data_IF_932217083300
#
_entry.id   IF_932217083300
#
_cell.length_a   1.000
_cell.length_b   1.000
_cell.length_c   1.000
_cell.angle_alpha   90.00
_cell.angle_beta   90.00
_cell.angle_gamma   90.00
#
_symmetry.space_group_name_H-M   'P 1'
#
loop_
_entity.id
_entity.type
_entity.pdbx_description
1 polymer ?
#
# COMPACT_ATOMS: atom_id res chain seq x y z
N UNK A 1 13.16 4.62 -11.72
CA UNK A 1 13.14 3.62 -10.30
C UNK A 1 12.17 2.46 -9.94
N UNK A 2 12.38 1.38 -10.03
CA UNK A 2 11.18 0.67 -10.30
C UNK A 2 10.55 0.64 -9.04
N UNK A 3 9.15 0.63 -9.08
CA UNK A 3 8.28 1.12 -8.37
C UNK A 3 6.84 0.03 -8.56
N UNK A 4 7.15 -1.13 -8.16
CA UNK A 4 6.09 -2.15 -8.09
C UNK A 4 5.13 -2.01 -7.21
N UNK A 5 3.89 -2.42 -8.20
CA UNK A 5 2.94 -2.73 -7.51
C UNK A 5 1.93 -4.31 -7.93
N UNK A 6 2.02 -5.27 -7.39
CA UNK A 6 1.80 -6.33 -7.82
C UNK A 6 -0.26 -7.22 -6.71
N UNK A 7 -0.80 -7.51 -7.40
CA UNK A 7 -1.75 -8.28 -7.02
C UNK A 7 -1.02 -9.87 -6.26
N UNK A 8 -1.48 -9.89 -5.31
CA UNK A 8 -0.70 -11.39 -4.21
C UNK A 8 -2.06 -12.31 -4.02
N UNK A 9 -3.12 -11.36 -3.57
CA UNK A 9 -4.15 -11.93 -2.88
C UNK A 9 -5.82 -11.33 -3.44
N UNK A 10 -6.82 -12.35 -4.18
CA UNK A 10 -8.09 -11.68 -4.51
C UNK A 10 -9.13 -13.07 -4.02
N UNK A 11 -9.52 -12.23 -2.98
CA UNK A 11 -10.54 -13.04 -2.41
C UNK A 11 -12.10 -12.75 -2.36
N UNK A 12 -12.89 -13.07 -3.25
CA UNK A 12 -14.51 -12.73 -3.58
C UNK A 12 -15.79 -13.76 -2.89
N UNK A 13 -15.79 -12.97 -1.68
CA UNK A 13 -17.13 -13.76 -0.76
C UNK A 13 -18.41 -13.55 -1.65
N UNK A 14 -19.43 -14.34 -2.19
CA UNK A 14 -20.06 -14.35 -2.91
C UNK A 14 -21.59 -14.51 -1.65
N UNK A 15 -21.37 -14.49 -0.95
CA UNK A 15 -22.55 -14.48 -0.07
C UNK A 15 -22.66 -13.15 0.79
N UNK A 16 -21.49 -12.43 1.19
CA UNK A 16 -21.40 -11.36 1.84
C UNK A 16 -21.59 -10.21 0.73
N UNK A 17 -20.82 -10.72 -0.67
CA UNK A 17 -20.58 -9.96 -1.98
C UNK A 17 -19.81 -8.55 -1.43
N UNK A 18 -18.59 -9.20 -0.82
CA UNK A 18 -17.60 -8.66 -0.69
C UNK A 18 -16.11 -9.16 -1.44
N UNK A 19 -15.55 -8.26 -2.08
CA UNK A 19 -14.12 -8.64 -2.55
C UNK A 19 -13.14 -7.49 -1.50
N UNK A 20 -12.20 -8.74 -1.55
CA UNK A 20 -10.69 -8.37 -0.62
C UNK A 20 -9.89 -8.43 -1.60
N UNK A 21 -8.68 -7.51 -2.03
CA UNK A 21 -7.66 -7.30 -3.31
C UNK A 21 -6.50 -6.73 -1.88
N UNK A 22 -5.73 -7.79 -2.31
CA UNK A 22 -4.16 -7.75 -1.62
C UNK A 22 -3.00 -7.15 -2.49
N UNK A 23 -2.52 -6.05 -2.37
CA UNK A 23 -1.06 -5.53 -3.33
C UNK A 23 -0.07 -5.21 -2.33
N UNK A 24 0.87 -6.21 -3.11
CA UNK A 24 1.91 -6.10 -2.43
C UNK A 24 2.72 -4.67 -3.50
N UNK A 25 3.01 -4.08 -2.46
CA UNK A 25 3.63 -2.14 -2.90
C UNK A 25 4.82 -2.50 -2.64
N UNK A 26 6.05 -2.09 -3.73
CA UNK A 26 7.65 -2.39 -3.30
C UNK A 26 7.87 -1.01 -4.21
N UNK A 27 8.68 -0.52 -2.82
CA UNK A 27 9.38 0.76 -4.03
C UNK A 27 10.93 0.94 -3.61
N UNK A 28 11.72 0.86 -4.20
CA UNK A 28 13.47 0.82 -4.09
C UNK A 28 13.59 2.33 -4.27
N UNK A 29 13.96 3.12 -2.78
CA UNK A 29 14.86 4.23 -2.71
C UNK A 29 16.46 4.18 -3.11
N UNK A 30 16.50 4.34 -4.65
CA UNK A 30 18.45 4.78 -4.43
C UNK A 30 18.33 5.70 -3.59
N UNK A 31 18.42 6.78 -2.99
CA UNK A 31 18.79 7.42 -2.37
C UNK A 31 18.98 7.55 -0.98
N UNK A 32 18.40 6.42 -0.23
CA UNK A 32 17.87 6.03 0.43
C UNK A 32 18.73 4.78 1.07
N UNK A 33 19.03 4.31 0.08
CA UNK A 33 18.99 2.22 0.30
C UNK A 33 18.53 1.93 0.86
N UNK A 34 17.21 2.26 0.98
CA UNK A 34 15.70 1.74 1.83
C UNK A 34 14.87 0.93 0.69
N UNK A 35 14.35 -0.13 0.77
CA UNK A 35 13.59 -1.10 0.37
C UNK A 35 12.13 -1.08 1.16
N UNK A 36 10.84 0.14 0.96
CA UNK A 36 9.81 0.44 1.50
C UNK A 36 8.74 -1.13 0.82
N UNK A 37 8.45 -2.24 1.77
CA UNK A 37 7.65 -2.98 1.47
C UNK A 37 5.86 -2.89 2.00
N UNK A 38 4.92 -2.92 1.63
CA UNK A 38 3.88 -2.75 2.09
C UNK A 38 2.61 -3.61 1.69
N UNK A 39 1.78 -4.14 2.52
CA UNK A 39 0.43 -4.54 2.04
C UNK A 39 -0.37 -3.57 1.76
N UNK A 40 -1.26 -3.53 0.54
CA UNK A 40 -2.08 -2.30 0.19
C UNK A 40 -3.80 -3.39 0.19
N UNK A 41 -4.19 -3.27 1.02
CA UNK A 41 -5.57 -4.09 1.21
C UNK A 41 -6.91 -3.55 0.88
N UNK A 42 -7.80 -3.34 0.01
CA UNK A 42 -8.64 -3.25 -1.08
C UNK A 42 -10.03 -3.81 -0.47
N UNK A 43 -10.76 -3.70 0.41
CA UNK A 43 -11.93 -4.29 0.46
C UNK A 43 -13.58 -3.45 -0.15
N UNK A 44 -13.71 -3.88 -1.16
CA UNK A 44 -14.80 -3.86 -2.01
C UNK A 44 -15.79 -4.21 -1.44
N UNK A 45 -17.15 -3.54 -0.65
CA UNK A 45 -18.22 -4.26 -0.01
C UNK A 45 -19.90 -3.96 -0.65
N UNK A 46 -20.49 -4.82 -1.11
CA UNK A 46 -21.76 -4.92 -1.26
C UNK A 46 -22.38 -4.07 -2.24
N UNK A 47 -23.41 -3.73 -2.65
CA UNK A 47 -24.49 -3.37 -3.74
C UNK A 47 -24.76 -1.38 -4.08
N UNK A 48 -23.52 -0.94 -3.30
CA UNK A 48 -23.08 0.73 -3.29
C UNK A 48 -21.40 0.99 -3.64
N UNK A 49 -21.00 -0.16 -4.19
CA UNK A 49 -19.80 -0.18 -4.44
C UNK A 49 -18.97 1.09 -3.74
N UNK A 50 -19.10 0.23 -2.30
CA UNK A 50 -18.14 0.90 -0.95
C UNK A 50 -16.75 0.29 -1.01
N UNK A 51 -15.81 1.34 -1.49
CA UNK A 51 -14.39 0.73 -1.06
C UNK A 51 -13.46 1.52 0.43
N UNK A 52 -13.05 0.25 0.77
CA UNK A 52 -12.46 0.69 2.36
C UNK A 52 -11.26 0.18 1.35
N UNK A 53 -9.90 1.17 1.84
CA UNK A 53 -8.80 1.01 1.80
C UNK A 53 -7.68 0.47 3.22
N UNK A 54 -7.00 -0.18 3.09
CA UNK A 54 -6.03 -0.36 4.41
C UNK A 54 -5.11 -0.87 4.01
N UNK A 55 -3.57 -0.34 4.78
CA UNK A 55 -2.24 -0.50 4.54
C UNK A 55 -1.61 -0.63 5.94
N UNK A 56 -1.08 -1.49 6.16
CA UNK A 56 -0.81 -1.78 7.77
C UNK A 56 1.30 -1.62 7.84
N UNK A 57 1.49 -0.71 8.53
CA UNK A 57 3.05 -0.75 8.40
C UNK A 57 3.98 -1.67 9.96
N UNK A 58 3.88 -2.89 9.36
CA UNK A 58 4.00 -3.95 10.54
C UNK A 58 5.98 -3.51 10.52
N UNK A 59 6.57 -3.14 9.49
CA UNK A 59 8.36 -3.07 9.24
C UNK A 59 8.55 -1.96 9.58
N UNK A 60 8.08 -0.62 10.60
CA UNK A 60 8.17 0.71 10.27
C UNK A 60 9.44 1.09 11.14
N UNK A 61 9.99 1.43 10.96
CA UNK A 61 11.85 1.62 11.65
C UNK A 61 11.94 2.24 13.20
N UNK A 62 12.70 1.73 13.70
CA UNK A 62 12.98 2.43 14.86
C UNK A 62 13.37 3.59 14.82
N UNK A 63 12.78 5.12 15.16
CA UNK A 63 13.11 6.52 15.25
C UNK A 63 13.78 6.86 16.68
N UNK A 64 14.27 7.50 16.63
CA UNK A 64 15.02 8.25 17.62
C UNK A 64 14.17 9.17 18.29
N UNK A 65 13.04 9.72 17.62
CA UNK A 65 11.83 10.76 18.40
C UNK A 65 10.33 10.37 17.76
N UNK A 66 9.55 11.12 18.17
CA UNK A 66 7.55 11.03 17.38
C UNK A 66 7.72 11.74 15.98
N UNK A 67 8.65 12.90 16.01
CA UNK A 67 8.83 13.66 14.82
C UNK A 67 9.52 12.99 13.89
N UNK A 68 10.45 12.42 13.70
CA UNK A 68 11.18 11.28 13.37
C UNK A 68 10.06 10.56 12.35
N UNK A 69 9.61 9.61 13.35
CA UNK A 69 8.85 8.77 13.06
C UNK A 69 7.25 8.83 12.25
N UNK A 70 7.20 10.53 12.20
CA UNK A 70 5.59 11.21 11.56
C UNK A 70 6.54 11.10 10.34
N UNK A 71 7.71 11.94 10.10
CA UNK A 71 8.43 12.32 9.20
C UNK A 71 8.58 11.41 8.03
N UNK A 72 8.90 10.02 8.85
CA UNK A 72 9.56 8.82 7.68
C UNK A 72 8.38 8.57 7.47
N UNK A 73 6.96 8.15 8.40
CA UNK A 73 6.11 7.60 7.91
C UNK A 73 5.25 8.57 6.38
N UNK A 74 5.51 9.93 6.89
CA UNK A 74 5.15 10.63 5.53
C UNK A 74 5.49 10.52 4.11
N UNK A 75 7.31 10.37 4.26
CA UNK A 75 8.18 10.07 3.05
C UNK A 75 7.68 8.95 2.81
N UNK A 76 7.34 7.66 3.29
CA UNK A 76 6.95 6.15 2.91
C UNK A 76 5.37 6.63 2.41
N UNK A 77 4.61 7.44 2.89
CA UNK A 77 2.83 7.41 2.36
C UNK A 77 2.95 8.03 0.74
N UNK A 78 4.20 9.15 0.68
CA UNK A 78 4.18 9.78 -0.54
C UNK A 78 4.99 8.32 -1.59
N UNK A 79 5.75 8.11 -1.28
CA UNK A 79 6.49 6.75 -1.83
C UNK A 79 5.34 6.21 -2.27
N UNK A 80 4.42 5.26 -1.78
CA UNK A 80 3.38 4.26 -2.20
C UNK A 80 2.27 5.17 -2.74
N UNK A 81 1.86 6.07 -2.53
CA UNK A 81 1.02 6.84 -2.99
C UNK A 81 1.67 6.88 -4.89
N UNK A 82 2.82 7.30 -4.66
CA UNK A 82 3.27 7.37 -6.61
C UNK A 82 3.13 6.08 -7.06
N UNK A 83 3.83 5.05 -6.21
CA UNK A 83 3.64 3.90 -6.87
C UNK A 83 2.15 3.07 -7.04
N UNK A 84 1.37 3.55 -6.40
CA UNK A 84 -0.21 3.33 -6.76
C UNK A 84 -0.68 4.10 -7.79
N UNK A 85 -0.10 5.19 -8.40
CA UNK A 85 -0.61 6.02 -9.40
C UNK A 85 -0.36 5.51 -10.63
N UNK A 86 1.48 5.13 -10.38
CA UNK A 86 2.12 4.52 -11.36
C UNK A 86 1.71 3.45 -11.82
N UNK A 87 0.95 2.62 -11.14
CA UNK A 87 0.69 1.54 -11.63
C UNK A 87 -0.69 1.59 -12.03
N UNK A 88 -1.86 2.18 -11.85
CA UNK A 88 -3.10 2.33 -12.23
C UNK A 88 -3.29 3.55 -13.03
N UNK A 89 -2.49 3.93 -13.64
CA UNK A 89 -2.04 4.98 -14.56
C UNK A 89 -1.97 4.54 -15.78
N UNK A 90 -0.94 3.43 -15.89
CA UNK A 90 -1.05 2.75 -17.26
C UNK A 90 -2.46 2.02 -18.00
N UNK A 91 -2.20 1.95 -19.06
CA UNK A 91 -3.71 2.22 -19.35
C UNK A 91 -4.05 -0.20 -20.00
#
# INVERSE_FOLDING_TARGET
MPTHSELVSFTRDRKERTTTSIYHTEQHSLNAQTVVEQNLVIKGGGMFRRYTADMRFDDFPACGSEREAALKLADWMQRLGAAIEDHWSQP
#
